data_IF_591417065057
#
_entry.id   IF_591417065057
#
_cell.length_a   1.000
_cell.length_b   1.000
_cell.length_c   1.000
_cell.angle_alpha   90.00
_cell.angle_beta   90.00
_cell.angle_gamma   90.00
#
_symmetry.space_group_name_H-M   'P 1'
#
loop_
_entity.id
_entity.type
_entity.pdbx_description
1 polymer ?
#
# COMPACT_ATOMS: atom_id res chain seq x y z
N UNK A 1 22.63 3.18 -14.77
CA UNK A 1 21.96 1.80 -15.35
C UNK A 1 21.23 1.34 -14.48
N UNK A 2 20.46 1.35 -13.36
CA UNK A 2 19.88 0.47 -12.65
C UNK A 2 18.51 -0.24 -13.03
N UNK A 3 18.73 -1.73 -13.42
CA UNK A 3 17.81 -2.26 -14.03
C UNK A 3 16.85 -2.32 -12.30
N UNK A 4 15.56 -1.58 -12.19
CA UNK A 4 14.58 -1.45 -10.89
C UNK A 4 14.36 -2.94 -11.28
N UNK A 5 14.01 -3.71 -10.66
CA UNK A 5 13.73 -4.99 -10.98
C UNK A 5 12.14 -4.72 -9.96
N UNK A 6 11.55 -4.60 -11.31
CA UNK A 6 9.94 -4.37 -11.14
C UNK A 6 9.63 -5.74 -10.84
N UNK A 7 8.69 -5.77 -9.45
CA UNK A 7 8.24 -6.99 -8.78
C UNK A 7 7.08 -6.78 -9.48
N UNK A 8 6.66 -8.00 -9.89
CA UNK A 8 5.53 -7.96 -10.62
C UNK A 8 4.64 -9.47 -10.48
N UNK A 9 3.55 -9.01 -9.09
CA UNK A 9 2.85 -10.75 -8.79
C UNK A 9 1.62 -10.65 -9.50
N UNK A 10 1.05 -12.07 -9.82
CA UNK A 10 -0.15 -12.13 -10.30
C UNK A 10 -1.16 -11.83 -8.66
N UNK A 11 -2.36 -12.52 -8.63
CA UNK A 11 -3.72 -12.33 -7.62
C UNK A 11 -3.20 -13.04 -6.78
N UNK A 12 -2.71 -14.34 -6.97
CA UNK A 12 -2.56 -15.19 -6.63
C UNK A 12 -1.13 -16.01 -5.69
N UNK A 13 -0.07 -14.93 -5.86
CA UNK A 13 1.05 -14.60 -5.25
C UNK A 13 0.76 -13.32 -4.64
N UNK A 14 0.16 -12.43 -5.08
CA UNK A 14 -0.52 -11.73 -3.69
C UNK A 14 -1.19 -11.70 -2.29
N UNK A 15 -1.72 -12.87 -2.52
CA UNK A 15 -2.70 -13.41 -1.36
C UNK A 15 -1.62 -14.58 -1.25
N UNK A 16 -0.64 -15.35 -1.58
CA UNK A 16 0.57 -16.14 -0.59
C UNK A 16 1.43 -15.18 -0.09
N UNK A 17 1.75 -14.30 -0.94
CA UNK A 17 2.73 -13.73 0.05
C UNK A 17 2.71 -12.26 0.71
N UNK A 18 1.37 -11.71 0.89
CA UNK A 18 0.49 -11.55 2.13
C UNK A 18 0.03 -12.25 3.33
N UNK A 19 -0.03 -13.67 3.17
CA UNK A 19 -1.25 -13.98 4.09
C UNK A 19 -2.53 -13.98 4.15
N UNK A 20 -3.02 -13.48 2.71
CA UNK A 20 -4.25 -12.58 3.37
C UNK A 20 -5.40 -13.68 2.31
N UNK A 21 -6.56 -13.13 2.72
CA UNK A 21 -7.82 -14.07 2.62
C UNK A 21 -8.07 -13.46 1.28
N UNK A 22 -8.42 -14.04 0.09
CA UNK A 22 -9.35 -14.03 -1.00
C UNK A 22 -10.15 -12.38 -1.20
N UNK A 23 -11.01 -12.28 -0.09
CA UNK A 23 -12.21 -11.67 -0.27
C UNK A 23 -11.66 -10.65 0.36
N UNK A 24 -10.91 -10.56 1.52
CA UNK A 24 -10.18 -9.06 2.14
C UNK A 24 -9.32 -8.96 1.20
N UNK A 25 -8.55 -9.08 0.50
CA UNK A 25 -7.91 -8.60 -0.64
C UNK A 25 -8.77 -7.84 -1.79
N UNK A 26 -10.04 -8.47 -2.20
CA UNK A 26 -11.14 -7.57 -2.96
C UNK A 26 -11.84 -6.20 -2.20
N UNK A 27 -12.09 -6.71 -1.04
CA UNK A 27 -12.45 -5.67 -0.03
C UNK A 27 -11.46 -4.18 -0.48
N UNK A 28 -10.44 -4.45 -0.20
CA UNK A 28 -9.30 -3.50 -0.22
C UNK A 28 -8.85 -2.90 -1.58
N UNK A 29 -9.45 -3.71 -2.42
CA UNK A 29 -9.31 -2.85 -4.00
C UNK A 29 -10.86 -2.23 -3.91
N UNK A 30 -11.76 -2.41 -3.52
CA UNK A 30 -12.85 -2.37 -3.50
C UNK A 30 -13.12 -0.77 -2.87
N UNK A 31 -12.39 -0.80 -1.66
CA UNK A 31 -12.72 0.24 -0.63
C UNK A 31 -10.92 1.73 -1.15
N UNK A 32 -10.66 1.30 -2.01
CA UNK A 32 -9.67 2.09 -2.91
C UNK A 32 -8.27 2.06 -2.12
N UNK A 33 -8.38 0.93 -1.13
CA UNK A 33 -6.47 0.76 -0.53
C UNK A 33 -5.94 0.80 -1.44
N UNK A 34 -5.71 -0.12 -2.42
CA UNK A 34 -4.94 -0.34 -3.70
C UNK A 34 -5.62 -0.68 -4.74
N UNK A 35 -5.03 0.20 -6.01
CA UNK A 35 -5.99 0.43 -7.75
C UNK A 35 -5.72 -1.01 -8.10
N UNK A 36 -5.92 -1.40 -8.96
CA UNK A 36 -5.77 -2.14 -10.08
C UNK A 36 -6.64 -2.30 -11.25
N UNK A 37 -5.97 -2.26 -12.83
CA UNK A 37 -6.35 -2.16 -14.14
C UNK A 37 -7.92 -3.48 -13.98
N UNK A 38 -8.61 -2.69 -14.55
CA UNK A 38 -9.44 -4.19 -14.90
C UNK A 38 -9.82 -4.85 -14.14
N UNK A 39 -9.71 -6.09 -14.32
CA UNK A 39 -10.38 -8.01 -13.17
C UNK A 39 -9.34 -7.75 -12.25
N UNK A 40 -9.51 -7.66 -10.85
CA UNK A 40 -8.72 -8.23 -9.76
C UNK A 40 -7.43 -9.62 -9.93
N UNK A 41 -8.78 -10.46 -10.38
CA UNK A 41 -7.51 -11.69 -10.20
C UNK A 41 -6.87 -12.01 -11.55
N UNK A 42 -7.11 -10.73 -12.55
CA UNK A 42 -6.24 -10.79 -13.62
C UNK A 42 -5.13 -9.57 -13.77
N UNK A 43 -4.96 -8.96 -12.72
CA UNK A 43 -4.42 -7.59 -12.76
C UNK A 43 -3.03 -8.28 -12.60
N UNK A 44 -2.03 -7.71 -12.37
CA UNK A 44 -0.89 -7.81 -12.26
C UNK A 44 0.04 -6.44 -10.92
N UNK A 45 0.43 -6.72 -9.80
CA UNK A 45 0.72 -5.87 -8.66
C UNK A 45 1.91 -6.31 -8.39
N UNK A 46 2.33 -4.45 -8.48
CA UNK A 46 3.75 -4.27 -8.20
C UNK A 46 4.77 -4.03 -6.74
N UNK A 47 5.38 -4.31 -6.46
CA UNK A 47 6.44 -4.19 -4.86
C UNK A 47 5.73 -3.07 -4.48
N UNK A 48 5.18 -1.72 -4.69
CA UNK A 48 4.33 -1.00 -4.42
C UNK A 48 2.85 -1.83 -3.35
N UNK A 49 2.29 -2.03 -4.33
CA UNK A 49 1.19 -2.77 -4.15
C UNK A 49 1.54 -3.44 -2.58
N UNK A 50 3.13 -3.90 -2.99
CA UNK A 50 2.22 -5.15 -2.16
C UNK A 50 2.99 -4.92 -0.84
N UNK A 51 3.67 -3.93 -0.40
CA UNK A 51 4.18 -3.35 0.90
C UNK A 51 2.93 -2.65 1.36
N UNK A 52 2.13 -1.72 0.59
CA UNK A 52 0.61 -1.61 1.06
C UNK A 52 -0.52 -2.52 1.25
N UNK A 53 -0.50 -3.45 1.02
CA UNK A 53 -1.24 -4.22 1.10
C UNK A 53 -0.96 -4.94 2.68
N UNK A 54 0.67 -5.41 2.51
CA UNK A 54 1.21 -5.68 4.29
C UNK A 54 0.79 -4.86 5.08
N UNK A 55 1.20 -3.60 4.82
CA UNK A 55 1.00 -2.49 5.46
C UNK A 55 -1.14 -2.02 6.07
N UNK A 56 -1.67 -2.78 5.15
CA UNK A 56 -2.89 -2.33 5.91
C UNK A 56 -3.12 -3.71 6.73
N UNK A 57 -2.82 -4.91 6.11
CA UNK A 57 -2.85 -6.34 6.53
C UNK A 57 -2.38 -6.08 8.89
N UNK A 58 -1.45 -5.53 9.06
CA UNK A 58 -0.87 -5.52 10.18
C UNK A 58 -1.33 -4.02 11.02
N UNK A 59 -1.73 -3.13 10.57
CA UNK A 59 -3.06 -2.06 10.63
C UNK A 59 -4.51 -2.77 11.31
N UNK A 60 -5.17 -3.94 10.00
CA UNK A 60 -5.90 -4.48 10.41
C UNK A 60 -6.13 -5.34 11.54
N UNK A 61 -4.90 -6.07 11.80
CA UNK A 61 -4.67 -6.67 12.92
C UNK A 61 -4.61 -5.87 14.53
N UNK A 62 -3.70 -5.32 14.44
CA UNK A 62 -3.05 -4.09 15.61
C UNK A 62 -4.40 -3.37 16.04
N UNK A 63 -5.08 -3.14 15.08
CA UNK A 63 -6.30 -1.99 15.77
C UNK A 63 -7.48 -2.85 15.51
N UNK A 64 -7.65 -3.83 15.28
CA UNK A 64 -8.81 -5.23 14.92
C UNK A 64 -10.21 -3.87 14.16
N UNK A 65 -8.94 -3.53 13.56
CA UNK A 65 -9.98 -2.47 12.07
C UNK A 65 -10.65 -3.41 10.93
N UNK A 66 -12.03 -3.03 10.88
CA UNK A 66 -12.76 -2.97 9.21
C UNK A 66 -11.92 -2.37 8.48
N UNK A 67 -12.45 -2.94 7.44
CA UNK A 67 -11.93 -2.77 5.82
C UNK A 67 -12.17 -1.10 5.54
N UNK A 68 -13.12 -0.34 5.87
CA UNK A 68 -13.78 0.86 5.87
C UNK A 68 -13.00 1.98 6.79
N UNK A 69 -12.68 1.53 7.74
CA UNK A 69 -11.83 1.90 9.20
C UNK A 69 -10.34 2.27 8.35
N UNK A 70 -9.90 0.86 7.71
CA UNK A 70 -8.66 0.82 7.27
C UNK A 70 -7.99 1.74 6.18
N UNK A 71 -9.07 1.80 5.16
CA UNK A 71 -8.50 2.65 4.26
C UNK A 71 -8.99 4.07 4.52
N UNK A 72 -9.40 4.82 5.68
CA UNK A 72 -9.68 5.67 6.22
C UNK A 72 -8.07 5.88 6.77
N UNK A 73 -7.68 5.09 7.62
CA UNK A 73 -6.45 4.95 8.56
C UNK A 73 -5.19 5.31 7.05
N UNK A 74 -5.32 4.12 6.43
CA UNK A 74 -4.27 4.34 4.87
C UNK A 74 -4.06 5.67 4.64
N UNK A 75 -5.05 6.30 4.17
CA UNK A 75 -5.37 7.60 3.23
C UNK A 75 -4.78 8.55 4.44
N UNK A 76 -4.78 8.20 5.69
CA UNK A 76 -4.61 9.59 6.88
C UNK A 76 -3.55 9.11 6.98
N UNK A 77 -2.63 8.08 6.81
CA UNK A 77 -0.94 8.09 7.33
C UNK A 77 -0.40 8.34 5.51
N UNK A 78 -1.01 8.21 4.55
CA UNK A 78 -0.30 8.22 3.51
C UNK A 78 -0.44 10.25 3.43
N UNK A 79 -1.67 11.07 3.53
CA UNK A 79 -1.96 12.15 4.23
C UNK A 79 -0.58 13.14 5.14
N UNK A 80 -0.37 12.58 5.96
CA UNK A 80 0.47 12.95 6.90
C UNK A 80 2.21 12.27 6.36
N UNK A 81 2.58 11.59 5.86
CA UNK A 81 3.89 11.53 5.13
C UNK A 81 3.94 12.26 3.81
N UNK A 82 3.00 12.70 3.16
CA UNK A 82 3.25 14.15 2.50
C UNK A 82 3.12 15.20 3.36
N UNK A 83 2.60 15.54 3.98
CA UNK A 83 2.80 16.81 4.84
C UNK A 83 3.94 16.80 5.46
N UNK A 84 4.66 15.94 5.83
CA UNK A 84 6.39 15.88 6.46
C UNK A 84 6.99 16.07 5.39
N UNK A 85 6.84 15.41 4.24
CA UNK A 85 7.88 15.21 3.05
C UNK A 85 7.94 17.35 3.06
N UNK A 86 6.87 17.86 3.17
CA UNK A 86 7.00 19.10 2.93
C UNK A 86 7.55 20.43 3.79
N UNK A 87 7.02 19.61 5.20
CA UNK A 87 7.61 20.39 6.09
C UNK A 87 8.98 20.26 6.37
N UNK A 88 10.08 19.09 5.70
CA UNK A 88 11.43 18.66 5.81
C UNK A 88 12.43 19.60 5.38
N UNK A 89 12.23 20.44 6.55
CA UNK A 89 13.83 22.04 6.49
C UNK A 89 14.83 21.47 5.34
N UNK A 90 14.84 22.36 4.47
CA UNK A 90 15.98 22.29 3.65
C UNK A 90 16.68 22.62 4.46
N UNK A 91 17.19 22.21 5.79
CA UNK A 91 18.65 22.17 6.14
C UNK A 91 20.11 21.62 5.60
N UNK A 92 20.99 22.21 5.00
CA UNK A 92 21.75 22.18 4.99
C UNK A 92 22.40 22.31 3.09
N UNK A 93 22.09 23.80 3.09
CA UNK A 93 22.65 24.47 1.99
C UNK A 93 22.41 25.98 2.54
N UNK A 94 22.45 25.75 3.53
CA UNK A 94 23.00 27.99 3.38
C UNK A 94 24.03 27.36 5.21
N UNK A 95 25.53 27.14 4.80
CA UNK A 95 26.70 27.69 5.59
C UNK A 95 27.66 27.95 4.49
N UNK A 96 28.04 29.19 4.55
CA UNK A 96 28.90 29.66 4.01
C UNK A 96 30.70 29.03 3.88
#
# INVERSE_FOLDING_TARGET
MNQDIDIKLSFNEMLKVCSADRQWLLELIEEGVISVDGRPEQAVFSGFQMARVRRAHRLSHDFDASIPALSLIMRLLDEVEELRKQTRPISLLDER
#
